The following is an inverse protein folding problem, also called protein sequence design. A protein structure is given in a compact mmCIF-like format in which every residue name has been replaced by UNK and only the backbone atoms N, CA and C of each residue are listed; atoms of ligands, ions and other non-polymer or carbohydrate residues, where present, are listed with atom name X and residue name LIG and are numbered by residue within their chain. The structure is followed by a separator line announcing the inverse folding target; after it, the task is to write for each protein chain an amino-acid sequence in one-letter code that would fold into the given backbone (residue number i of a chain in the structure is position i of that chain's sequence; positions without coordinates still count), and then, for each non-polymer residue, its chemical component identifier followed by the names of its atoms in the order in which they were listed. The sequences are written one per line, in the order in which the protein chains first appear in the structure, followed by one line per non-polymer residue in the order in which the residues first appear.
data_IF_376319425292
#
_entry.id   IF_376319425292
#
_cell.length_a   1.000
_cell.length_b   1.000
_cell.length_c   1.000
_cell.angle_alpha   90.00
_cell.angle_beta   90.00
_cell.angle_gamma   90.00
#
_symmetry.space_group_name_H-M   'P 1'
#
loop_
_entity.id
_entity.type
_entity.pdbx_description
1 polymer ?
#
# COMPACT_ATOMS: atom_id res chain seq x y z
N UNK A 1 19.23 -5.85 -5.70
CA UNK A 1 18.40 -6.45 -6.51
C UNK A 1 16.79 -5.34 -5.78
N UNK A 2 16.23 -4.92 -6.74
CA UNK A 2 15.22 -3.87 -6.59
C UNK A 2 14.09 -4.77 -6.11
N UNK A 3 13.18 -4.18 -4.97
CA UNK A 3 11.97 -4.92 -4.54
C UNK A 3 11.00 -3.84 -4.76
N UNK A 4 9.56 -4.63 -4.86
CA UNK A 4 8.55 -3.67 -5.13
C UNK A 4 7.51 -4.08 -4.26
N UNK A 5 6.80 -3.49 -4.06
CA UNK A 5 5.46 -3.97 -3.22
C UNK A 5 4.49 -3.04 -3.65
N UNK A 6 3.35 -3.32 -3.50
CA UNK A 6 1.75 -2.60 -4.33
C UNK A 6 0.80 -2.19 -3.46
N UNK A 7 0.21 -0.64 -3.56
CA UNK A 7 -0.52 -0.35 -2.79
C UNK A 7 -1.61 -0.33 -4.26
N UNK A 8 -3.00 -0.80 -3.38
CA UNK A 8 -4.44 -0.69 -4.03
C UNK A 8 -4.78 0.34 -3.00
N UNK A 9 -5.00 1.53 -3.81
CA UNK A 9 -6.22 2.57 -3.17
C UNK A 9 -7.23 3.32 -4.15
N UNK A 10 -8.28 4.09 -3.48
CA UNK A 10 -9.02 4.80 -4.53
C UNK A 10 -8.16 6.03 -5.47
N UNK A 11 -8.30 6.18 -6.16
CA UNK A 11 -7.86 7.58 -7.07
C UNK A 11 -8.38 8.88 -6.44
N UNK A 12 -9.83 8.89 -5.26
CA UNK A 12 -9.22 10.41 -4.91
C UNK A 12 -8.59 9.77 -3.29
N UNK A 13 -8.14 8.92 -3.06
CA UNK A 13 -6.86 8.62 -1.92
C UNK A 13 -5.49 9.66 -2.53
N UNK A 14 -5.58 8.63 -3.71
CA UNK A 14 -3.80 9.59 -3.99
C UNK A 14 -3.98 10.99 -4.54
N UNK A 15 -5.23 11.26 -5.33
CA UNK A 15 -5.26 12.80 -5.39
C UNK A 15 -5.51 13.60 -4.12
N UNK A 16 -5.53 13.34 -3.28
CA UNK A 16 -5.62 13.93 -1.39
C UNK A 16 -4.30 13.56 -1.41
N UNK A 17 -3.26 12.67 -1.64
CA UNK A 17 -1.78 12.57 -1.08
C UNK A 17 -1.13 13.54 -2.08
N UNK A 18 -1.83 13.62 -3.00
CA UNK A 18 -0.77 14.48 -3.97
C UNK A 18 -0.86 16.11 -3.55
N UNK A 19 -1.84 16.44 -3.13
CA UNK A 19 -2.25 17.78 -2.19
C UNK A 19 -1.69 17.88 -0.61
N UNK A 20 -1.35 16.80 -0.11
CA UNK A 20 -0.60 16.91 1.06
C UNK A 20 0.76 17.07 0.89
N UNK A 21 1.23 16.62 -0.74
CA UNK A 21 2.53 16.51 -0.05
C UNK A 21 3.36 15.00 0.10
N UNK A 22 2.31 13.86 0.50
CA UNK A 22 3.14 12.81 1.24
C UNK A 22 1.55 11.76 1.12
N UNK A 23 1.88 10.52 1.12
CA UNK A 23 0.90 9.41 1.32
C UNK A 23 1.13 8.73 2.82
N UNK A 24 -0.04 9.58 3.57
CA UNK A 24 -0.05 9.36 4.99
C UNK A 24 -1.03 7.55 5.02
N UNK A 25 -1.21 7.12 3.85
CA UNK A 25 -2.20 5.94 4.37
C UNK A 25 -3.76 6.10 3.40
N UNK A 26 -4.13 5.14 3.62
CA UNK A 26 -5.93 5.36 3.25
C UNK A 26 -6.71 5.41 4.96
N UNK A 27 -8.38 5.50 4.54
CA UNK A 27 -8.92 5.83 6.33
C UNK A 27 -8.30 4.32 6.86
N UNK A 28 -8.59 3.43 5.59
CA UNK A 28 -8.39 2.04 6.72
C UNK A 28 -6.94 1.92 7.23
N UNK A 29 -5.95 2.32 6.58
CA UNK A 29 -4.50 2.56 7.04
C UNK A 29 -4.40 2.83 8.31
N UNK A 30 -4.72 4.15 8.12
CA UNK A 30 -4.55 5.13 9.61
C UNK A 30 -5.35 4.32 10.74
N UNK A 31 -6.50 4.00 10.66
CA UNK A 31 -7.30 2.98 11.47
C UNK A 31 -6.45 1.99 12.24
N UNK A 32 -5.80 1.49 11.34
CA UNK A 32 -4.60 0.20 11.77
C UNK A 32 -3.80 0.53 12.15
N UNK A 33 -3.11 1.97 11.75
CA UNK A 33 -1.94 2.13 12.30
C UNK A 33 -0.94 1.86 11.83
N UNK A 34 -0.79 1.53 10.17
CA UNK A 34 0.33 1.49 9.28
C UNK A 34 -0.55 1.62 8.14
N UNK A 35 0.33 1.12 7.01
CA UNK A 35 0.03 1.48 5.50
C UNK A 35 0.30 0.12 4.93
N UNK A 36 -1.08 -0.55 4.68
CA UNK A 36 -0.99 -2.02 3.91
C UNK A 36 -0.78 -1.87 2.94
N UNK A 37 0.46 -3.09 2.26
CA UNK A 37 0.99 -3.72 1.22
C UNK A 37 0.71 -4.69 0.54
N UNK A 38 0.72 -5.16 -0.29
CA UNK A 38 1.11 -6.33 -1.12
C UNK A 38 2.27 -6.76 -1.58
N UNK A 39 2.71 -7.95 -2.14
CA UNK A 39 3.77 -8.33 -2.90
C UNK A 39 3.03 -8.27 -3.88
N UNK A 40 3.47 -8.43 -5.24
CA UNK A 40 3.15 -8.79 -6.76
C UNK A 40 2.58 -9.77 -6.40
N UNK A 41 2.70 -11.01 -6.73
CA UNK A 41 1.93 -12.55 -6.13
C UNK A 41 0.51 -12.37 -5.46
N UNK A 42 0.31 -11.15 -4.30
CA UNK A 42 -0.80 -11.18 -4.04
C UNK A 42 -1.99 -10.09 -4.34
N UNK A 43 -1.49 -9.15 -5.46
CA UNK A 43 -2.62 -8.07 -5.69
C UNK A 43 -3.92 -8.73 -6.03
N UNK A 44 -3.89 -9.63 -6.96
CA UNK A 44 -5.00 -10.77 -7.88
C UNK A 44 -5.61 -10.72 -6.08
N UNK A 45 -5.27 -11.47 -4.98
CA UNK A 45 -6.36 -11.31 -4.22
C UNK A 45 -7.23 -10.89 -3.35
N UNK A 46 -5.81 -9.57 -3.20
CA UNK A 46 -6.26 -8.69 -2.48
C UNK A 46 -7.45 -7.77 -2.92
N UNK A 47 -7.48 -7.57 -4.41
CA UNK A 47 -8.55 -7.12 -5.17
C UNK A 47 -9.98 -7.31 -5.03
N UNK A 48 -9.76 -9.01 -5.17
CA UNK A 48 -10.93 -9.64 -4.82
C UNK A 48 -11.67 -9.55 -3.62
N UNK A 49 -10.54 -9.87 -2.25
CA UNK A 49 -11.20 -9.70 -1.47
C UNK A 49 -11.99 -8.74 -0.76
N UNK A 50 -11.06 -7.19 -1.18
CA UNK A 50 -11.44 -5.86 -0.18
C UNK A 50 -12.04 -5.00 -1.04
N UNK A 51 -12.16 -4.92 -2.58
CA UNK A 51 -12.22 -4.36 -3.87
C UNK A 51 -13.08 -4.55 -4.91
N UNK A 52 -13.61 -5.81 -4.17
CA UNK A 52 -15.10 -6.55 -4.91
C UNK A 52 -15.82 -5.12 -5.46
N UNK A 53 -16.19 -4.85 -6.74
CA UNK A 53 -17.31 -4.19 -7.16
C UNK A 53 -16.85 -2.42 -6.79
N UNK A 54 -15.60 -2.21 -6.24
CA UNK A 54 -15.34 -1.10 -6.29
C UNK A 54 -14.77 -0.47 -7.69
N UNK A 55 -15.05 1.27 -7.98
CA UNK A 55 -14.31 1.65 -9.26
C UNK A 55 -13.31 2.58 -8.48
N UNK A 56 -12.42 3.16 -10.03
CA UNK A 56 -11.81 3.99 -9.45
C UNK A 56 -10.66 3.43 -9.01
N UNK A 57 -9.78 2.53 -8.94
CA UNK A 57 -8.67 2.15 -8.29
C UNK A 57 -7.32 2.67 -8.74
N UNK A 58 -6.45 2.53 -8.51
CA UNK A 58 -5.14 3.00 -8.52
C UNK A 58 -4.26 1.99 -8.02
N UNK A 59 -3.38 0.95 -8.75
CA UNK A 59 -2.10 0.43 -8.44
C UNK A 59 -0.94 0.92 -8.08
N UNK A 60 -0.46 1.68 -6.73
CA UNK A 60 1.24 2.38 -6.71
C UNK A 60 2.03 1.10 -6.79
N UNK A 61 2.90 1.53 -7.68
CA UNK A 61 3.99 0.51 -7.48
C UNK A 61 5.36 1.41 -7.14
N UNK A 62 5.95 0.51 -5.49
CA UNK A 62 6.52 1.34 -4.45
C UNK A 62 7.80 0.63 -4.33
N UNK A 63 8.82 1.09 -4.45
CA UNK A 63 10.22 0.95 -4.01
C UNK A 63 10.06 0.29 -2.89
N UNK A 64 10.95 -0.57 -2.72
CA UNK A 64 11.44 -0.91 -0.85
C UNK A 64 12.72 -0.26 -0.34
N UNK A 65 13.40 0.07 -1.58
CA UNK A 65 14.67 0.75 -1.58
C UNK A 65 14.81 1.89 -0.38
N UNK A 66 15.51 1.83 0.51
CA UNK A 66 16.05 2.96 1.51
C UNK A 66 14.51 3.12 2.24
N UNK A 67 13.38 2.55 2.18
CA UNK A 67 12.16 2.63 3.19
C UNK A 67 11.86 1.56 4.48
N UNK A 68 12.52 2.81 5.37
CA UNK A 68 12.39 2.60 7.21
C UNK A 68 10.90 2.41 7.41
N UNK A 69 11.13 1.13 8.37
CA UNK A 69 10.00 0.95 9.03
C UNK A 69 9.02 -0.03 8.28
N UNK A 70 9.41 -0.25 7.41
CA UNK A 70 8.71 -1.94 6.74
C UNK A 70 8.98 -2.78 7.33
N UNK A 71 7.68 -3.82 7.57
CA UNK A 71 7.75 -5.04 8.25
C UNK A 71 6.91 -6.08 7.65
N UNK A 72 7.21 -7.06 7.45
CA UNK A 72 6.54 -7.80 7.12
C UNK A 72 5.69 -8.65 7.83
N UNK A 73 4.92 -8.63 8.16
CA UNK A 73 3.68 -9.42 8.94
C UNK A 73 2.97 -10.34 8.34
N UNK A 74 2.61 -11.32 9.44
CA UNK A 74 1.51 -12.43 9.15
C UNK A 74 0.16 -11.80 9.48
N UNK A 75 -0.56 -12.07 8.29
CA UNK A 75 -1.81 -11.52 8.04
C UNK A 75 -3.25 -12.68 8.08
N UNK A 76 -3.72 -13.07 7.70
CA UNK A 76 -4.70 -13.69 7.34
C UNK A 76 -3.62 -14.91 7.11
N UNK A 77 -4.53 -16.33 7.41
CA UNK A 77 -3.34 -17.37 6.92
C UNK A 77 -2.12 -17.57 7.34
N UNK A 78 -1.38 -18.30 6.75
CA UNK A 78 0.23 -18.12 6.62
C UNK A 78 1.16 -17.18 5.75
N UNK A 79 -0.02 -16.16 5.44
CA UNK A 79 0.40 -15.20 4.71
C UNK A 79 1.22 -13.79 5.23
N UNK A 80 2.76 -13.69 4.99
CA UNK A 80 2.83 -12.14 5.24
C UNK A 80 2.61 -11.13 4.22
N UNK A 81 2.50 -10.09 4.72
CA UNK A 81 2.43 -8.79 3.69
C UNK A 81 3.27 -7.76 4.30
N UNK A 82 3.33 -6.71 3.39
CA UNK A 82 4.52 -5.68 3.94
C UNK A 82 3.71 -3.98 4.42
N UNK A 83 3.77 -3.96 6.08
CA UNK A 83 3.25 -2.95 6.40
C UNK A 83 4.04 -1.98 6.57
N UNK A 84 3.72 -0.72 6.18
CA UNK A 84 4.80 0.49 6.39
C UNK A 84 3.80 1.38 7.50
N UNK A 85 4.77 1.41 8.71
CA UNK A 85 4.96 2.18 10.29
C UNK A 85 5.64 3.70 9.77
N UNK A 86 5.20 4.47 8.89
CA UNK A 86 5.58 5.99 8.49
C UNK A 86 4.73 5.95 7.45
N UNK A 87 4.72 7.18 6.77
CA UNK A 87 4.64 7.62 5.56
C UNK A 87 5.32 7.58 4.70
N UNK A 88 4.36 7.28 3.56
CA UNK A 88 5.05 6.54 2.60
C UNK A 88 5.46 7.75 1.17
N UNK A 89 6.78 7.70 1.44
CA UNK A 89 7.77 9.33 0.59
C UNK A 89 7.08 9.00 -0.79
N UNK A 90 7.34 10.22 -1.62
CA UNK A 90 6.75 9.66 -2.88
C UNK A 90 7.70 9.46 -4.05
N UNK A 91 9.50 9.56 -3.48
CA UNK A 91 10.26 9.36 -4.31
C UNK A 91 10.03 7.45 -4.26
N UNK A 92 9.48 6.84 -3.41
CA UNK A 92 9.71 5.73 -3.54
C UNK A 92 8.77 5.09 -4.67
N UNK A 93 7.36 6.25 -5.22
CA UNK A 93 6.51 5.50 -5.78
C UNK A 93 6.81 5.94 -7.33
N UNK A 94 6.66 4.74 -7.79
CA UNK A 94 7.25 4.67 -9.24
C UNK A 94 6.18 4.51 -10.74
#
# INVERSE_FOLDING_TARGET
MKKFIYKICKTSEWTSAKKKGKFIGTKKDMEDGFIHFSKKSQVQSTLKKYFTNIDNLILLKVSTARLENLIYEKSFGNNFFPHLYSHLPFKNIK
#
